data_IF_483116552470
#
_entry.id   IF_483116552470
#
_cell.length_a   1.000
_cell.length_b   1.000
_cell.length_c   1.000
_cell.angle_alpha   90.00
_cell.angle_beta   90.00
_cell.angle_gamma   90.00
#
_symmetry.space_group_name_H-M   'P 1'
#
loop_
_entity.id
_entity.type
_entity.pdbx_description
1 polymer ?
#
# COMPACT_ATOMS: atom_id res chain seq x y z
N UNK A 1 -16.25 21.01 -35.89
CA UNK A 1 -14.94 20.33 -35.69
C UNK A 1 -14.71 21.39 -34.37
N UNK A 2 -14.90 20.93 -33.21
CA UNK A 2 -14.86 21.78 -32.05
C UNK A 2 -12.94 20.83 -31.72
N UNK A 3 -11.79 21.83 -31.81
CA UNK A 3 -10.53 21.40 -31.34
C UNK A 3 -10.80 21.94 -29.61
N UNK A 4 -10.78 20.16 -29.03
CA UNK A 4 -10.24 20.63 -27.21
C UNK A 4 -8.79 20.43 -27.59
N UNK A 5 -8.43 21.61 -26.88
CA UNK A 5 -7.16 22.02 -26.39
C UNK A 5 -6.80 21.12 -25.10
N UNK A 6 -5.85 20.22 -25.32
CA UNK A 6 -5.28 19.45 -24.27
C UNK A 6 -4.49 20.51 -23.43
N UNK A 7 -5.23 21.02 -22.19
CA UNK A 7 -4.08 21.55 -21.19
C UNK A 7 -3.64 20.56 -19.99
N UNK A 8 -2.58 20.63 -19.90
CA UNK A 8 -1.81 20.06 -19.24
C UNK A 8 -2.80 20.01 -17.52
N UNK A 9 -2.93 18.71 -17.50
CA UNK A 9 -3.94 18.52 -16.16
C UNK A 9 -2.47 18.42 -15.07
N UNK A 10 -2.62 19.10 -13.90
CA UNK A 10 -1.74 19.07 -12.63
C UNK A 10 -3.03 18.95 -11.80
N UNK A 11 -2.64 17.70 -10.80
CA UNK A 11 -3.55 16.68 -10.29
C UNK A 11 -2.51 17.11 -8.95
N UNK A 12 -3.50 18.35 -8.42
CA UNK A 12 -2.90 18.28 -6.85
C UNK A 12 -3.18 17.40 -5.88
N UNK A 13 -2.74 16.25 -5.29
CA UNK A 13 -3.51 15.68 -4.08
C UNK A 13 -2.58 16.18 -2.61
N UNK A 14 -3.67 17.24 -2.53
CA UNK A 14 -3.83 17.93 -1.48
C UNK A 14 -4.94 17.24 -0.43
N UNK A 15 -3.93 16.17 -0.22
CA UNK A 15 -4.99 15.56 1.02
C UNK A 15 -4.40 16.18 2.85
N UNK A 16 -4.67 17.03 2.49
CA UNK A 16 -4.79 17.55 3.94
C UNK A 16 -5.87 16.79 4.61
N UNK A 17 -5.49 16.22 6.09
CA UNK A 17 -6.11 15.37 7.05
C UNK A 17 -5.60 16.08 8.22
N UNK A 18 -6.19 17.45 8.82
CA UNK A 18 -6.09 17.60 9.68
C UNK A 18 -6.94 17.00 10.80
N UNK A 19 -6.84 16.57 11.87
CA UNK A 19 -7.71 15.57 12.74
C UNK A 19 -8.14 17.03 13.37
N UNK A 20 -9.17 17.62 13.02
CA UNK A 20 -9.92 18.32 14.23
C UNK A 20 -11.19 17.89 14.20
N UNK A 21 -12.43 17.42 14.97
CA UNK A 21 -13.57 17.16 14.88
C UNK A 21 -14.44 16.15 13.89
N UNK A 22 -13.40 15.83 12.95
CA UNK A 22 -13.76 15.11 12.15
C UNK A 22 -13.93 13.60 12.31
N UNK A 23 -13.21 13.06 12.86
CA UNK A 23 -13.70 11.60 13.02
C UNK A 23 -14.52 11.24 13.59
N UNK A 24 -14.99 12.41 14.82
CA UNK A 24 -16.39 11.62 15.36
C UNK A 24 -18.32 11.53 14.01
N UNK A 25 -17.05 12.90 13.46
CA UNK A 25 -18.34 13.14 12.25
C UNK A 25 -18.24 11.86 11.03
N UNK A 26 -17.13 11.16 10.68
CA UNK A 26 -16.70 10.82 9.77
C UNK A 26 -17.28 9.04 10.64
N UNK A 27 -16.76 8.68 11.77
CA UNK A 27 -17.37 7.92 12.71
C UNK A 27 -19.01 7.32 12.67
N UNK A 28 -19.88 8.96 12.87
CA UNK A 28 -20.88 9.06 12.46
C UNK A 28 -21.75 8.76 11.29
N UNK A 29 -21.02 8.86 10.23
CA UNK A 29 -21.26 8.79 9.05
C UNK A 29 -20.97 7.22 8.68
N UNK A 30 -20.51 6.71 9.08
CA UNK A 30 -19.80 5.03 8.57
C UNK A 30 -20.68 4.37 9.95
N UNK A 31 -20.95 4.82 10.36
CA UNK A 31 -22.20 3.98 11.31
C UNK A 31 -23.28 4.29 10.41
N UNK A 32 -23.97 5.44 10.23
CA UNK A 32 -25.49 5.88 9.66
C UNK A 32 -24.92 4.86 7.76
N UNK A 33 -23.84 5.18 7.11
CA UNK A 33 -24.17 4.20 6.08
C UNK A 33 -24.12 2.74 6.63
N UNK A 34 -23.30 2.09 7.32
CA UNK A 34 -23.76 0.58 7.96
C UNK A 34 -25.13 0.49 7.82
N UNK A 35 -25.73 0.78 8.86
CA UNK A 35 -27.18 0.61 9.70
C UNK A 35 -28.22 1.22 8.23
N UNK A 36 -28.00 1.94 7.42
CA UNK A 36 -28.70 1.52 5.96
C UNK A 36 -28.34 0.56 5.48
N UNK A 37 -27.31 0.34 5.21
CA UNK A 37 -26.88 -0.74 4.06
C UNK A 37 -27.15 -2.25 4.94
N UNK A 38 -27.24 -2.15 6.05
CA UNK A 38 -27.68 -3.29 7.53
C UNK A 38 -29.49 -3.25 6.42
N UNK A 39 -29.90 -2.76 6.87
CA UNK A 39 -31.26 -2.36 6.14
C UNK A 39 -32.14 -3.17 4.81
N UNK A 40 -31.04 -1.99 3.99
CA UNK A 40 -31.00 -3.06 2.38
C UNK A 40 -30.65 -4.12 2.64
N UNK A 41 -29.74 -4.84 3.22
CA UNK A 41 -29.45 -6.40 3.50
C UNK A 41 -30.89 -7.37 3.73
N UNK A 42 -31.23 -6.77 5.15
CA UNK A 42 -32.17 -7.75 5.54
C UNK A 42 -32.98 -7.51 4.93
N UNK A 43 -33.93 -6.54 3.86
CA UNK A 43 -34.84 -5.95 3.14
C UNK A 43 -34.91 -7.70 2.00
N UNK A 44 -33.22 -7.90 1.69
CA UNK A 44 -33.20 -8.23 0.36
C UNK A 44 -33.58 -9.87 1.03
N UNK A 45 -33.59 -10.72 1.87
CA UNK A 45 -34.16 -11.86 2.14
C UNK A 45 -32.78 -12.49 1.95
N UNK A 46 -33.13 -14.01 2.16
CA UNK A 46 -31.65 -15.13 2.18
C UNK A 46 -31.34 -15.39 0.94
N UNK A 47 -31.75 -14.58 0.02
CA UNK A 47 -31.64 -14.82 -1.71
C UNK A 47 -30.26 -14.01 -2.40
N UNK A 48 -30.03 -13.32 -1.18
CA UNK A 48 -28.88 -12.37 -1.37
C UNK A 48 -27.69 -13.08 -1.64
N UNK A 49 -26.73 -12.70 -2.81
CA UNK A 49 -26.01 -13.50 -2.99
C UNK A 49 -24.40 -12.03 -2.84
N UNK A 50 -23.85 -12.72 -1.83
CA UNK A 50 -22.38 -12.40 -1.14
C UNK A 50 -21.87 -11.99 -2.21
N UNK A 51 -21.44 -10.75 -2.31
CA UNK A 51 -20.78 -10.03 -3.23
C UNK A 51 -18.99 -9.35 -3.18
N UNK A 52 -19.23 -8.57 -1.68
CA UNK A 52 -17.94 -7.89 -1.21
C UNK A 52 -18.16 -8.59 0.70
N UNK A 53 -16.64 -8.25 1.15
CA UNK A 53 -15.92 -8.26 2.56
C UNK A 53 -17.38 -7.52 3.09
N UNK A 54 -18.23 -6.75 2.80
CA UNK A 54 -19.22 -5.76 4.03
C UNK A 54 -20.38 -6.94 4.16
N UNK A 55 -20.93 -7.73 3.01
CA UNK A 55 -21.64 -8.77 2.97
C UNK A 55 -21.56 -9.89 3.91
N UNK A 56 -20.49 -10.40 3.76
CA UNK A 56 -19.93 -11.01 5.10
C UNK A 56 -20.09 -10.95 6.06
N UNK A 57 -19.48 -9.37 6.68
CA UNK A 57 -19.80 -9.21 7.55
C UNK A 57 -20.85 -8.96 8.52
N UNK A 58 -21.74 -8.59 7.21
CA UNK A 58 -23.64 -8.38 7.95
C UNK A 58 -23.76 -9.73 8.18
N UNK A 59 -23.26 -10.83 7.07
CA UNK A 59 -24.13 -12.16 7.12
C UNK A 59 -23.50 -12.41 8.71
N UNK A 60 -22.51 -12.45 8.82
CA UNK A 60 -21.88 -12.94 10.30
C UNK A 60 -22.97 -12.28 11.30
N UNK A 61 -23.19 -10.76 11.74
CA UNK A 61 -24.10 -10.08 12.34
C UNK A 61 -25.44 -10.73 12.40
N UNK A 62 -26.17 -11.24 11.21
CA UNK A 62 -27.35 -11.51 11.12
C UNK A 62 -27.68 -12.95 11.49
N UNK A 63 -26.62 -13.57 11.84
CA UNK A 63 -26.77 -14.79 12.30
C UNK A 63 -26.17 -15.25 13.65
N UNK A 64 -25.90 -13.97 14.21
CA UNK A 64 -25.27 -13.70 15.84
C UNK A 64 -23.82 -14.13 16.24
N UNK A 65 -23.18 -14.03 15.02
CA UNK A 65 -21.77 -14.58 15.28
C UNK A 65 -21.08 -13.70 15.85
N UNK A 66 -21.13 -12.40 15.70
CA UNK A 66 -20.98 -11.43 15.99
C UNK A 66 -21.29 -10.32 16.03
N UNK A 67 -21.04 -9.56 17.31
CA UNK A 67 -21.91 -8.15 17.76
C UNK A 67 -21.91 -7.08 16.84
N UNK A 68 -22.80 -6.25 17.02
CA UNK A 68 -23.05 -4.68 16.36
C UNK A 68 -21.81 -3.70 16.38
N UNK A 69 -21.49 -3.58 17.69
CA UNK A 69 -20.01 -3.10 18.18
C UNK A 69 -18.80 -3.80 17.37
N UNK A 70 -18.99 -5.58 17.03
CA UNK A 70 -17.95 -6.04 16.64
C UNK A 70 -18.04 -5.59 15.10
N UNK A 71 -18.89 -5.06 14.29
CA UNK A 71 -18.61 -4.87 13.08
C UNK A 71 -18.30 -3.34 12.96
N UNK A 72 -18.57 -2.33 13.62
CA UNK A 72 -18.10 -0.89 13.59
C UNK A 72 -16.45 -1.48 14.16
N UNK A 73 -15.83 -2.01 14.58
CA UNK A 73 -14.94 -1.95 15.17
C UNK A 73 -14.08 -2.59 13.74
N UNK A 74 -14.67 -3.94 13.34
CA UNK A 74 -14.21 -4.38 12.01
C UNK A 74 -13.73 -3.33 10.59
N UNK A 75 -14.92 -2.35 10.59
CA UNK A 75 -15.23 -1.53 9.30
C UNK A 75 -14.05 -0.69 10.13
N UNK A 76 -13.79 0.25 11.18
CA UNK A 76 -13.09 1.23 10.92
C UNK A 76 -11.62 0.69 11.19
N UNK A 77 -11.22 -0.42 11.56
CA UNK A 77 -9.70 -1.18 11.56
C UNK A 77 -9.33 -1.16 9.93
N UNK A 78 -10.32 -1.53 9.17
CA UNK A 78 -10.20 -1.84 7.84
C UNK A 78 -9.79 -0.59 7.36
N UNK A 79 -10.94 0.24 7.37
CA UNK A 79 -10.61 1.72 6.95
C UNK A 79 -8.76 2.56 7.29
N UNK A 80 -9.20 1.99 8.53
CA UNK A 80 -7.83 3.21 9.26
C UNK A 80 -6.69 2.16 8.14
N UNK A 81 -6.50 0.89 8.59
CA UNK A 81 -5.28 -0.04 8.21
C UNK A 81 -5.06 0.52 6.70
N UNK A 82 -6.38 0.16 5.44
CA UNK A 82 -6.24 -0.07 4.20
C UNK A 82 -5.61 1.80 3.52
N UNK A 83 -6.48 2.70 4.09
CA UNK A 83 -6.11 3.67 3.43
C UNK A 83 -4.93 4.76 3.17
N UNK A 84 -4.34 5.19 4.09
CA UNK A 84 -3.24 5.84 4.58
C UNK A 84 -1.84 4.72 3.97
N UNK A 85 -1.60 3.50 4.50
CA UNK A 85 -1.02 2.84 3.78
C UNK A 85 -0.50 2.45 2.56
N UNK A 86 -1.34 2.41 1.77
CA UNK A 86 -1.43 2.45 0.26
C UNK A 86 -1.28 3.46 -0.39
N UNK A 87 -2.04 4.56 0.07
CA UNK A 87 -1.38 5.93 -0.47
C UNK A 87 -0.35 6.60 -0.43
N UNK A 88 0.57 6.39 1.53
CA UNK A 88 1.67 6.45 0.97
C UNK A 88 2.35 5.56 -0.01
N UNK A 89 2.02 4.34 0.39
CA UNK A 89 3.18 3.71 -0.88
C UNK A 89 3.18 3.93 -2.41
N UNK A 90 1.64 4.37 -2.63
CA UNK A 90 1.40 4.82 -3.83
C UNK A 90 2.32 6.12 -4.45
N UNK A 91 2.37 7.24 -2.92
CA UNK A 91 2.95 8.33 -3.16
C UNK A 91 4.51 8.12 -3.28
N UNK A 92 4.96 7.74 -2.61
CA UNK A 92 6.33 6.77 -2.73
C UNK A 92 7.14 6.64 -3.84
N UNK A 93 5.98 5.51 -4.68
CA UNK A 93 6.17 5.01 -5.74
C UNK A 93 5.90 5.88 -6.99
N UNK A 94 5.33 6.74 -6.99
CA UNK A 94 5.10 7.76 -7.80
C UNK A 94 6.27 8.70 -8.28
N UNK A 95 7.06 9.43 -6.90
CA UNK A 95 7.66 10.13 -6.48
C UNK A 95 9.43 9.44 -7.12
N UNK A 96 9.18 8.45 -6.69
CA UNK A 96 10.49 7.36 -7.37
C UNK A 96 10.68 7.28 -9.04
N UNK A 97 9.36 6.70 -9.48
CA UNK A 97 9.26 6.76 -10.58
C UNK A 97 9.52 7.93 -11.51
N UNK A 98 8.91 9.31 -11.05
CA UNK A 98 9.41 10.05 -11.74
C UNK A 98 10.73 10.68 -11.39
N UNK A 99 11.62 10.23 -10.20
CA UNK A 99 13.00 10.60 -10.19
C UNK A 99 13.59 9.86 -10.88
N UNK A 100 13.35 8.97 -11.49
CA UNK A 100 14.07 7.44 -12.39
C UNK A 100 13.38 7.20 -13.68
N UNK A 101 13.58 8.23 -14.49
CA UNK A 101 12.29 8.22 -15.94
C UNK A 101 13.37 6.79 -16.46
N UNK A 102 14.28 6.06 -16.21
CA UNK A 102 14.53 5.16 -17.11
C UNK A 102 13.78 3.73 -16.31
N UNK A 103 12.90 4.27 -15.12
CA UNK A 103 12.19 3.11 -14.30
C UNK A 103 11.07 2.62 -15.03
N UNK A 104 10.43 3.87 -15.25
CA UNK A 104 9.36 4.11 -16.04
C UNK A 104 9.18 3.27 -17.45
N UNK A 105 10.56 3.47 -18.00
CA UNK A 105 10.84 3.33 -19.45
C UNK A 105 10.93 1.40 -19.42
N UNK A 106 11.40 0.79 -18.28
CA UNK A 106 11.83 -0.76 -18.53
C UNK A 106 10.42 -1.46 -17.71
N UNK A 107 9.80 -0.93 -16.93
CA UNK A 107 8.21 -1.27 -17.05
C UNK A 107 7.56 -0.92 -18.32
N UNK A 108 6.98 -0.04 -19.13
CA UNK A 108 6.43 0.05 -20.19
C UNK A 108 7.11 -0.67 -21.73
N UNK A 109 8.21 -1.52 -21.35
CA UNK A 109 9.05 -2.18 -22.29
C UNK A 109 8.43 -3.78 -21.59
N UNK A 110 8.87 -4.24 -20.38
CA UNK A 110 8.33 -5.50 -20.38
C UNK A 110 6.70 -5.54 -20.20
N UNK A 111 5.55 -4.52 -19.76
CA UNK A 111 4.25 -4.86 -20.17
C UNK A 111 4.00 -4.90 -21.81
N UNK A 112 4.37 -3.93 -22.42
CA UNK A 112 4.44 -3.61 -24.13
C UNK A 112 4.79 -5.66 -24.63
N UNK A 113 6.36 -5.70 -24.67
CA UNK A 113 6.45 -6.99 -24.86
C UNK A 113 6.35 -8.45 -24.17
N UNK A 114 5.71 -8.64 -23.32
CA UNK A 114 5.75 -9.35 -22.42
C UNK A 114 3.80 -9.72 -22.93
N UNK A 115 2.62 -8.72 -22.37
CA UNK A 115 1.51 -8.57 -23.13
C UNK A 115 1.89 -8.64 -24.25
N UNK A 116 2.08 -8.01 -25.38
CA UNK A 116 1.68 -7.66 -26.53
C UNK A 116 0.01 -6.72 -27.08
N UNK A 117 -0.23 -5.75 -26.52
CA UNK A 117 -1.23 -5.41 -26.77
C UNK A 117 -2.20 -5.30 -25.64
N UNK A 118 -2.25 -6.69 -24.78
CA UNK A 118 -3.41 -6.97 -24.16
C UNK A 118 -3.15 -5.96 -22.59
N UNK A 119 -4.38 -5.68 -22.18
CA UNK A 119 -4.84 -4.54 -21.32
C UNK A 119 -3.99 -5.14 -19.79
N UNK A 120 -3.15 -4.30 -18.85
CA UNK A 120 -2.94 -4.99 -17.23
C UNK A 120 -3.90 -5.52 -16.40
N UNK A 121 -3.94 -6.56 -16.17
CA UNK A 121 -5.25 -7.07 -15.31
C UNK A 121 -4.32 -7.91 -13.92
N UNK A 122 -5.37 -8.01 -12.89
CA UNK A 122 -4.46 -8.16 -11.59
C UNK A 122 -4.48 -10.01 -12.11
N UNK A 123 -4.58 -10.55 -13.26
CA UNK A 123 -4.18 -12.44 -13.74
C UNK A 123 -3.19 -12.34 -14.03
N UNK A 124 -2.88 -11.11 -14.95
CA UNK A 124 -1.59 -10.82 -15.23
C UNK A 124 -0.38 -10.45 -15.06
N UNK A 125 -0.50 -9.82 -13.95
CA UNK A 125 0.86 -9.46 -12.75
C UNK A 125 1.64 -10.01 -12.91
N UNK A 126 1.49 -11.29 -12.53
CA UNK A 126 2.76 -12.10 -12.30
C UNK A 126 3.45 -12.82 -13.51
N UNK A 127 3.21 -12.29 -14.80
CA UNK A 127 3.90 -12.40 -15.50
C UNK A 127 4.88 -10.72 -15.57
N UNK A 128 5.08 -9.86 -15.40
CA UNK A 128 5.67 -8.60 -14.96
C UNK A 128 6.57 -8.66 -13.91
N UNK A 129 7.54 -9.20 -13.72
CA UNK A 129 8.47 -9.15 -12.59
C UNK A 129 8.95 -7.73 -12.43
N UNK A 130 9.75 -7.40 -13.69
CA UNK A 130 10.27 -6.11 -12.94
C UNK A 130 9.14 -4.98 -12.45
N UNK A 131 8.00 -5.09 -12.95
CA UNK A 131 6.85 -4.34 -12.36
C UNK A 131 6.47 -4.66 -10.54
N UNK A 132 6.75 -5.65 -10.39
CA UNK A 132 6.75 -6.13 -9.40
C UNK A 132 7.81 -6.28 -8.03
N UNK A 133 9.18 -6.20 -9.20
CA UNK A 133 10.35 -5.81 -7.98
C UNK A 133 10.47 -4.27 -8.13
N UNK A 134 9.83 -3.31 -8.67
CA UNK A 134 9.64 -2.22 -8.65
C UNK A 134 8.41 -1.37 -7.00
N UNK A 135 7.24 -2.65 -6.94
CA UNK A 135 6.73 -2.25 -5.74
C UNK A 135 7.29 -2.65 -4.84
N UNK A 136 8.31 -3.85 -4.63
CA UNK A 136 8.70 -4.27 -3.86
C UNK A 136 10.36 -3.67 -3.30
N UNK A 137 10.79 -2.79 -4.08
CA UNK A 137 11.31 -1.88 -4.06
C UNK A 137 11.33 -0.40 -3.04
N UNK A 138 9.95 -0.12 -3.79
CA UNK A 138 9.30 0.89 -3.35
C UNK A 138 9.00 0.40 -1.50
N UNK A 139 8.38 -0.25 -1.35
CA UNK A 139 8.70 -0.61 0.21
C UNK A 139 9.46 -1.14 1.03
N UNK A 140 10.40 -1.31 -0.01
CA UNK A 140 11.62 -1.61 1.44
C UNK A 140 12.22 -0.52 1.10
N UNK A 141 12.45 0.72 0.66
CA UNK A 141 13.46 1.80 0.79
C UNK A 141 12.07 2.64 1.65
N UNK A 142 11.12 2.68 1.09
CA UNK A 142 10.02 3.49 1.59
C UNK A 142 9.30 2.93 2.88
N UNK A 143 9.32 2.24 3.61
CA UNK A 143 8.34 1.46 4.81
C UNK A 143 7.46 2.36 5.59
N UNK A 144 5.85 2.23 4.93
CA UNK A 144 5.11 3.22 5.62
C UNK A 144 4.71 2.81 7.28
N UNK A 145 4.84 1.94 7.21
CA UNK A 145 5.15 1.39 8.98
C UNK A 145 6.37 1.05 9.59
N UNK A 146 7.44 1.99 9.67
CA UNK A 146 8.75 1.52 10.08
C UNK A 146 8.98 0.50 11.35
N UNK A 147 8.06 0.94 12.49
CA UNK A 147 8.10 -0.25 13.67
C UNK A 147 7.44 -1.16 13.48
N UNK A 148 6.51 -1.26 12.42
CA UNK A 148 5.63 -2.33 12.33
C UNK A 148 4.45 -2.02 13.51
N UNK A 149 3.26 -2.81 13.78
CA UNK A 149 2.06 -2.88 14.63
C UNK A 149 3.09 -2.98 15.64
N UNK A 150 3.14 -2.28 16.74
CA UNK A 150 3.39 -2.86 18.19
C UNK A 150 3.07 -4.97 18.92
N UNK A 151 3.59 -4.97 19.48
CA UNK A 151 2.89 -6.52 19.64
C UNK A 151 3.72 -6.30 21.14
N UNK A 152 2.43 -7.49 21.91
CA UNK A 152 2.68 -7.41 23.49
C UNK A 152 2.81 -9.00 23.62
N UNK A 153 3.63 -9.52 24.43
CA UNK A 153 3.81 -10.68 25.22
C UNK A 153 2.67 -11.18 26.30
N UNK A 154 2.36 -11.94 26.12
CA UNK A 154 0.90 -12.51 27.09
C UNK A 154 1.89 -13.09 28.19
N UNK A 155 3.00 -13.88 28.30
CA UNK A 155 3.56 -14.57 29.09
C UNK A 155 5.19 -14.05 29.48
N UNK A 156 6.00 -13.81 30.31
CA UNK A 156 7.38 -13.89 30.51
C UNK A 156 7.82 -14.41 29.06
N UNK A 157 8.99 -13.97 28.66
CA UNK A 157 9.56 -14.88 27.41
C UNK A 157 11.42 -14.41 27.94
N UNK A 158 11.94 -15.11 26.82
CA UNK A 158 13.20 -15.32 27.02
C UNK A 158 13.79 -14.82 25.13
N UNK A 159 14.73 -13.54 25.04
CA UNK A 159 14.84 -13.08 23.69
C UNK A 159 16.62 -12.78 23.54
N UNK A 160 17.64 -13.65 23.25
CA UNK A 160 19.00 -13.28 23.24
C UNK A 160 19.34 -13.16 24.40
N UNK A 161 19.15 -14.14 25.15
CA UNK A 161 19.43 -13.73 26.99
C UNK A 161 18.68 -12.93 27.73
N UNK A 162 18.22 -12.28 27.35
CA UNK A 162 17.30 -11.54 28.36
C UNK A 162 15.96 -11.71 28.61
N UNK A 163 15.72 -11.27 30.06
CA UNK A 163 13.55 -11.90 30.38
C UNK A 163 13.19 -10.83 29.44
N UNK A 164 12.27 -10.80 29.10
CA UNK A 164 11.12 -9.94 28.65
C UNK A 164 10.14 -10.22 29.56
N UNK A 165 9.56 -9.63 30.58
CA UNK A 165 8.59 -9.28 31.56
C UNK A 165 7.17 -9.43 31.09
N UNK A 166 6.02 -10.18 30.90
CA UNK A 166 5.09 -10.59 30.82
C UNK A 166 3.95 -8.80 30.74
N UNK A 167 3.47 -8.88 29.77
CA UNK A 167 2.48 -7.67 29.08
C UNK A 167 3.80 -6.59 28.74
N UNK A 168 4.94 -6.89 28.18
CA UNK A 168 5.85 -5.82 27.68
C UNK A 168 5.47 -5.56 26.28
N UNK A 169 5.37 -4.09 25.51
CA UNK A 169 5.16 -3.46 24.29
C UNK A 169 6.46 -3.99 23.79
N UNK A 170 6.57 -4.60 22.14
CA UNK A 170 7.64 -5.27 21.51
C UNK A 170 7.59 -4.32 20.06
N UNK A 171 8.54 -4.02 20.43
CA UNK A 171 8.44 -3.46 18.43
C UNK A 171 9.73 -3.59 17.31
N UNK A 172 9.64 -4.14 16.43
CA UNK A 172 10.50 -4.47 15.18
C UNK A 172 10.95 -3.06 14.29
N UNK A 173 11.92 -2.64 14.68
CA UNK A 173 12.17 -2.08 13.51
C UNK A 173 12.59 -2.56 12.06
N UNK A 174 11.58 -2.82 11.19
CA UNK A 174 11.60 -2.96 9.85
C UNK A 174 12.04 -2.61 8.99
N UNK A 175 11.59 -0.57 9.20
CA UNK A 175 12.94 -0.07 8.36
C UNK A 175 14.58 0.04 8.74
N UNK A 176 14.63 0.18 9.82
CA UNK A 176 16.37 -0.79 9.98
C UNK A 176 16.64 -2.20 8.88
N UNK A 177 15.64 -2.79 9.35
CA UNK A 177 15.59 -4.39 8.72
C UNK A 177 15.68 -4.30 7.24
N UNK A 178 15.30 -3.11 6.29
CA UNK A 178 15.51 -3.38 4.96
C UNK A 178 16.20 -2.15 4.28
N UNK A 179 17.00 -0.88 5.37
CA UNK A 179 18.15 -0.06 5.44
C UNK A 179 19.08 -0.37 5.60
N UNK A 180 19.55 -1.90 6.23
CA UNK A 180 20.64 -1.96 6.73
C UNK A 180 22.09 -2.65 5.28
N UNK A 181 23.10 -1.66 5.53
CA UNK A 181 23.88 -1.46 4.51
C UNK A 181 24.56 -2.89 4.56
N UNK A 182 24.96 -3.81 5.70
CA UNK A 182 25.34 -4.84 6.38
C UNK A 182 24.52 -6.20 5.57
N UNK A 183 23.33 -5.56 4.77
CA UNK A 183 22.66 -6.50 4.35
C UNK A 183 21.62 -6.47 2.95
N UNK A 184 21.99 -4.83 2.57
CA UNK A 184 21.74 -4.58 0.75
C UNK A 184 23.04 -4.25 0.95
N UNK A 185 23.16 -3.76 -0.82
CA UNK A 185 24.10 -3.05 -1.25
C UNK A 185 23.52 -1.95 -1.36
N UNK A 186 23.93 -0.71 -1.51
CA UNK A 186 23.91 0.64 -1.47
C UNK A 186 21.88 1.04 -0.78
N UNK A 187 21.80 0.67 0.09
CA UNK A 187 20.53 0.50 0.35
C UNK A 187 19.27 1.67 0.34
N UNK A 188 20.16 2.91 0.45
CA UNK A 188 19.70 4.39 -0.19
C UNK A 188 19.34 4.43 -1.65
N UNK A 189 19.76 3.42 -2.19
CA UNK A 189 19.46 3.20 -4.37
C UNK A 189 17.73 3.02 -4.43
N UNK A 190 16.80 3.33 -5.09
CA UNK A 190 16.08 2.66 -5.66
C UNK A 190 16.39 2.04 -6.53
N UNK A 191 16.75 0.46 -6.53
CA UNK A 191 17.30 0.09 -7.54
C UNK A 191 16.47 -1.18 -7.66
N UNK A 192 14.89 -1.82 -8.71
CA UNK A 192 14.35 -2.37 -8.60
C UNK A 192 14.98 -3.83 -8.99
N UNK A 193 16.05 -3.54 -9.67
CA UNK A 193 16.59 -4.60 -10.48
C UNK A 193 17.49 -5.89 -9.34
N UNK A 194 17.61 -5.02 -7.97
CA UNK A 194 17.87 -5.95 -6.72
C UNK A 194 17.06 -7.27 -6.28
N UNK A 195 15.89 -7.13 -6.59
CA UNK A 195 14.88 -8.36 -6.63
C UNK A 195 14.59 -9.04 -7.70
N UNK A 196 15.22 -8.99 -8.59
CA UNK A 196 15.72 -9.66 -9.55
C UNK A 196 16.49 -10.23 -10.12
N UNK A 197 18.19 -9.76 -9.19
CA UNK A 197 19.53 -10.50 -9.16
C UNK A 197 19.80 -10.92 -7.88
N UNK A 198 19.75 -10.28 -7.17
CA UNK A 198 20.96 -10.36 -5.74
C UNK A 198 19.48 -10.97 -5.36
N UNK A 199 18.01 -10.49 -4.89
CA UNK A 199 17.69 -10.74 -3.79
C UNK A 199 16.09 -11.48 -4.62
N UNK A 200 16.48 -12.18 -5.12
CA UNK A 200 15.06 -12.80 -6.79
C UNK A 200 14.39 -13.64 -5.27
N UNK A 201 14.82 -14.05 -4.45
CA UNK A 201 14.38 -15.12 -3.43
C UNK A 201 13.26 -14.27 -2.55
N UNK A 202 13.58 -12.99 -2.49
CA UNK A 202 12.89 -12.46 -1.49
C UNK A 202 11.77 -11.85 -1.26
N UNK A 203 10.57 -12.30 -1.18
CA UNK A 203 9.12 -12.11 -1.35
C UNK A 203 8.88 -11.03 0.24
N UNK A 204 7.63 -9.93 -0.04
CA UNK A 204 6.79 -9.44 0.59
C UNK A 204 5.50 -10.32 1.52
N UNK A 205 5.30 -11.51 0.95
CA UNK A 205 4.21 -12.63 1.01
C UNK A 205 4.84 -13.84 2.28
N UNK A 206 4.40 -13.76 3.57
CA UNK A 206 4.54 -14.87 4.00
C UNK A 206 4.15 -16.22 3.44
N UNK A 207 4.80 -16.79 2.51
CA UNK A 207 3.90 -18.38 2.41
C UNK A 207 5.05 -18.90 1.67
N UNK A 208 6.16 -18.55 1.78
CA UNK A 208 7.56 -19.57 1.71
C UNK A 208 8.84 -18.96 2.63
N UNK A 209 10.10 -19.19 2.39
CA UNK A 209 10.95 -18.80 3.17
C UNK A 209 10.94 -17.29 3.55
N UNK A 210 10.51 -16.63 4.90
CA UNK A 210 10.58 -15.67 5.53
C UNK A 210 11.36 -14.99 5.63
N UNK A 211 11.87 -13.99 4.78
CA UNK A 211 13.05 -13.08 5.03
C UNK A 211 12.85 -12.08 5.86
N UNK A 212 13.74 -12.27 6.78
CA UNK A 212 13.52 -11.25 8.04
C UNK A 212 14.16 -9.62 7.89
N UNK A 213 14.78 -10.03 6.52
CA UNK A 213 15.52 -8.19 6.13
C UNK A 213 13.93 -7.68 5.63
N UNK A 214 13.37 -7.86 5.31
CA UNK A 214 12.43 -7.38 4.34
C UNK A 214 10.69 -8.23 5.14
N UNK A 215 10.40 -7.15 5.40
CA UNK A 215 8.92 -7.59 6.17
C UNK A 215 7.97 -6.32 6.28
N UNK A 216 7.70 -5.58 5.18
CA UNK A 216 6.97 -4.72 4.46
C UNK A 216 5.32 -4.83 5.46
N UNK A 217 4.68 -6.35 4.97
CA UNK A 217 3.87 -7.00 5.50
C UNK A 217 3.85 -7.13 7.23
N UNK A 218 5.02 -6.94 7.78
CA UNK A 218 5.05 -7.90 8.97
C UNK A 218 5.08 -9.42 8.59
N UNK A 219 5.34 -10.41 9.57
CA UNK A 219 4.96 -11.87 9.69
C UNK A 219 4.07 -12.49 10.95
N UNK A 220 4.06 -13.93 10.23
CA UNK A 220 3.12 -14.63 11.30
C UNK A 220 2.07 -14.13 11.67
N UNK A 221 1.28 -15.16 12.86
CA UNK A 221 -0.24 -14.86 13.16
C UNK A 221 -0.85 -13.35 13.20
N UNK A 222 -0.01 -12.12 12.75
CA UNK A 222 -0.33 -10.85 13.19
C UNK A 222 0.21 -10.53 11.74
N UNK A 223 1.22 -11.09 10.75
CA UNK A 223 0.78 -10.40 9.21
C UNK A 223 -0.33 -9.94 9.06
N UNK A 224 -0.22 -8.66 7.75
CA UNK A 224 -1.21 -8.16 7.26
C UNK A 224 -2.07 -8.79 6.69
N UNK A 225 -3.63 -8.99 6.58
CA UNK A 225 -4.37 -9.47 5.68
C UNK A 225 -4.57 -8.73 4.71
N UNK A 226 -4.41 -7.37 4.33
CA UNK A 226 -4.82 -6.60 3.25
C UNK A 226 -3.07 -6.65 2.20
N UNK A 227 -2.34 -7.59 2.36
CA UNK A 227 -1.32 -7.84 1.68
C UNK A 227 -1.79 -7.87 0.05
N UNK A 228 -2.37 -9.08 -0.02
CA UNK A 228 -3.73 -9.80 -1.45
C UNK A 228 -4.05 -8.68 -1.87
N UNK A 229 -4.52 -7.91 -1.81
CA UNK A 229 -4.92 -6.61 -2.26
C UNK A 229 -4.00 -5.28 -2.57
N UNK A 230 -3.24 -4.97 -1.24
CA UNK A 230 -2.17 -3.83 -1.82
C UNK A 230 -1.06 -4.28 -2.45
N UNK A 231 -0.79 -5.23 -3.09
CA UNK A 231 0.26 -5.56 -4.32
C UNK A 231 0.05 -5.63 -5.07
N UNK A 232 -1.15 -5.95 -5.53
CA UNK A 232 -1.81 -5.55 -7.34
C UNK A 232 -2.49 -4.62 -6.63
N UNK A 233 -2.94 -3.24 -6.22
CA UNK A 233 -3.70 -2.09 -6.33
C UNK A 233 -2.02 -1.49 -6.88
N UNK A 234 -0.82 -1.48 -5.63
CA UNK A 234 0.25 -0.84 -6.10
C UNK A 234 0.34 -1.11 -7.60
N UNK A 235 0.49 -2.63 -7.87
CA UNK A 235 0.96 -2.84 -9.31
C UNK A 235 0.48 -2.37 -10.62
N UNK A 236 -1.14 -2.27 -10.30
CA UNK A 236 -1.87 -2.00 -11.62
C UNK A 236 -1.83 -0.42 -11.98
N UNK A 237 -2.21 0.22 -10.47
CA UNK A 237 -2.19 1.51 -10.41
C UNK A 237 -0.14 2.05 -11.34
N UNK A 238 0.45 1.35 -10.63
CA UNK A 238 1.72 1.63 -11.65
C UNK A 238 1.81 1.44 -13.19
N UNK A 239 1.19 0.87 -13.46
CA UNK A 239 1.51 -0.45 -14.67
C UNK A 239 0.28 0.96 -15.84
N UNK A 240 -1.13 1.58 -15.23
CA UNK A 240 -1.76 2.01 -15.61
C UNK A 240 -1.38 3.76 -15.80
N UNK A 241 -0.30 4.18 -14.89
CA UNK A 241 0.23 5.30 -14.70
C UNK A 241 1.31 5.16 -15.75
N UNK A 242 2.63 4.16 -15.47
CA UNK A 242 3.02 4.09 -17.11
C UNK A 242 2.83 4.14 -18.17
N UNK A 243 1.93 2.92 -18.33
CA UNK A 243 1.18 3.01 -19.91
C UNK A 243 0.87 4.00 -20.14
N UNK A 244 0.10 4.96 -19.39
CA UNK A 244 -0.49 6.23 -20.68
C UNK A 244 -0.03 7.70 -20.55
N UNK A 245 1.01 7.14 -19.60
CA UNK A 245 1.76 9.11 -19.10
C UNK A 245 3.26 8.43 -18.97
N UNK A 246 3.78 9.75 -19.54
CA UNK A 246 5.00 9.99 -19.35
C UNK A 246 4.81 10.71 -17.74
N UNK A 247 5.74 10.61 -16.61
CA UNK A 247 5.56 11.31 -15.03
C UNK A 247 7.12 11.86 -15.13
N UNK A 248 6.91 13.27 -15.03
CA UNK A 248 8.12 13.84 -14.78
C UNK A 248 8.16 15.43 -13.46
N UNK A 249 9.13 15.59 -12.65
CA UNK A 249 8.64 16.88 -11.93
C UNK A 249 8.10 17.93 -12.72
N UNK A 250 7.71 18.76 -11.81
CA UNK A 250 6.77 20.24 -11.90
C UNK A 250 7.82 21.05 -12.70
N UNK A 251 7.44 22.09 -13.64
CA UNK A 251 8.13 22.70 -13.93
C UNK A 251 8.76 23.74 -12.76
N UNK A 252 10.28 23.96 -13.40
CA UNK A 252 11.48 24.58 -11.97
C UNK A 252 11.95 23.69 -11.21
N UNK A 253 11.80 21.97 -11.62
CA UNK A 253 12.09 21.27 -10.59
C UNK A 253 12.70 20.14 -11.07
N UNK A 254 14.13 19.46 -10.68
CA UNK A 254 14.89 18.60 -11.11
C UNK A 254 14.16 17.29 -10.51
N UNK A 255 13.69 17.49 -9.53
CA UNK A 255 13.41 16.09 -8.74
C UNK A 255 12.49 16.58 -7.77
N UNK A 256 11.61 15.39 -7.46
CA UNK A 256 10.82 15.68 -6.00
C UNK A 256 11.50 14.71 -5.07
N UNK A 257 11.03 15.64 -3.91
CA UNK A 257 11.81 15.18 -2.86
C UNK A 257 11.10 14.18 -1.91
N UNK A 258 11.64 13.53 -1.52
CA UNK A 258 11.30 11.92 -0.86
C UNK A 258 11.62 11.44 0.43
N UNK A 259 12.34 12.85 1.11
CA UNK A 259 12.45 12.54 2.21
C UNK A 259 10.72 12.65 3.33
N UNK A 260 11.37 11.64 4.17
CA UNK A 260 9.98 10.88 5.30
C UNK A 260 9.99 12.41 6.03
N UNK A 261 8.87 12.11 6.66
CA UNK A 261 7.99 12.36 7.63
C UNK A 261 7.76 11.42 8.89
N UNK A 262 7.18 11.46 9.68
CA UNK A 262 6.40 10.71 11.01
C UNK A 262 5.30 11.59 11.29
N UNK A 263 4.25 10.96 11.26
CA UNK A 263 2.86 10.85 11.25
C UNK A 263 2.58 10.41 12.33
N UNK A 264 1.25 10.34 12.93
CA UNK A 264 0.92 9.51 14.13
C UNK A 264 1.17 7.89 14.21
N UNK A 265 0.85 7.28 13.32
CA UNK A 265 1.02 6.30 12.97
C UNK A 265 1.73 5.19 11.71
N UNK A 266 1.80 6.54 10.69
CA UNK A 266 2.49 5.75 9.58
C UNK A 266 3.98 7.22 9.44
N UNK A 267 5.18 6.64 8.68
CA UNK A 267 5.89 7.50 7.20
C UNK A 267 4.85 8.12 6.32
N UNK A 268 5.01 9.31 5.98
CA UNK A 268 5.25 9.62 4.88
C UNK A 268 6.13 10.80 3.74
N UNK A 269 5.82 11.04 2.90
CA UNK A 269 6.37 12.04 2.16
C UNK A 269 6.40 13.20 2.62
N UNK A 270 7.31 13.99 3.36
CA UNK A 270 7.34 15.04 3.98
C UNK A 270 6.71 16.10 3.74
N UNK A 271 7.15 16.53 2.30
CA UNK A 271 6.37 17.42 1.63
C UNK A 271 6.02 16.91 -0.01
N UNK A 272 4.52 16.70 0.23
CA UNK A 272 3.62 16.32 -0.63
C UNK A 272 3.69 17.40 -2.28
N UNK A 273 4.12 16.35 -3.35
CA UNK A 273 4.72 17.08 -4.84
C UNK A 273 3.69 17.01 -5.77
N UNK A 274 3.41 17.75 -6.65
CA UNK A 274 2.80 17.81 -7.98
C UNK A 274 3.68 16.67 -9.01
N UNK A 275 3.06 16.12 -9.86
CA UNK A 275 3.64 15.24 -10.69
C UNK A 275 3.00 16.04 -12.29
N UNK A 276 3.83 16.57 -13.38
CA UNK A 276 3.16 16.71 -14.42
C UNK A 276 3.04 15.65 -15.33
N UNK A 277 1.83 15.13 -15.70
CA UNK A 277 1.48 13.79 -16.51
C UNK A 277 1.67 14.42 -18.09
N UNK A 278 2.28 13.65 -18.83
CA UNK A 278 2.23 13.94 -20.17
C UNK A 278 1.90 12.77 -20.83
N UNK A 279 0.63 12.45 -21.78
CA UNK A 279 0.38 11.50 -22.26
C UNK A 279 1.19 11.13 -23.60
N UNK A 280 1.02 9.58 -23.51
CA UNK A 280 2.11 9.13 -24.35
C UNK A 280 0.66 9.01 -25.59
N UNK A 281 1.28 9.45 -26.62
CA UNK A 281 0.38 9.03 -28.14
C UNK A 281 0.39 7.96 -28.31
N UNK A 282 -0.94 7.37 -28.51
CA UNK A 282 -0.99 6.11 -28.70
C UNK A 282 -0.58 5.28 -30.01
#
# INVERSE_FOLDING_TARGET
MQRIGFSTVCFSIDMHVECTGSEIQEFLTLTRFFCIYREIMAAKGEKHKIRCAIDHIIDAQLKGEISEANVLYIVENINVAAIETTLWSMEWAIAELVNHPHVQCKIRDEITTILQGDAVTESNLHQLPYLQATVKETLRLHAPIPLLVPHMNLEEAKLGGYTIPKESKVVVNAWWLANNPSWWKNPEEFRPERFLEEESGTDAVAGGKVDFRFLPFGVGRRSCPGIILALPILALVIAKLVMNFEMRPPIGLEKIDVSEKGGQFSLHIANHSTVAFTPIAA
#
